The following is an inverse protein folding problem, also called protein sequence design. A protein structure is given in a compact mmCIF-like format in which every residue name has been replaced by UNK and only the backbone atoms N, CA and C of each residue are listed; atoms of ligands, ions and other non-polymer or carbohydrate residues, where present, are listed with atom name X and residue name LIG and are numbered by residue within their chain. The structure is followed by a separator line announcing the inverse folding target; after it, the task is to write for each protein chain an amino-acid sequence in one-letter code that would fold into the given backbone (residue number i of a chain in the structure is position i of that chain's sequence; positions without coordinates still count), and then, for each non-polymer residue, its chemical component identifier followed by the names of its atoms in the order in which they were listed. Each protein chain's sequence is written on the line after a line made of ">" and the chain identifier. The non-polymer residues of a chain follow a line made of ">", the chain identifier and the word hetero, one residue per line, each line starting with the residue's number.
data_IF_900081575351
#
_entry.id   IF_900081575351
#
_cell.length_a   1.000
_cell.length_b   1.000
_cell.length_c   1.000
_cell.angle_alpha   90.00
_cell.angle_beta   90.00
_cell.angle_gamma   90.00
#
_symmetry.space_group_name_H-M   'P 1'
#
loop_
_entity.id
_entity.type
_entity.pdbx_description
1 polymer ?
#
# COMPACT_ATOMS: atom_id res chain seq x y z
N UNK A 1 -13.38 7.21 8.92
CA UNK A 1 -14.54 6.33 8.25
C UNK A 1 -14.47 5.29 9.30
N UNK A 2 -15.53 5.76 11.06
CA UNK A 2 -15.20 4.96 12.10
C UNK A 2 -16.10 3.39 11.90
N UNK A 3 -17.08 3.26 10.51
CA UNK A 3 -17.84 2.23 10.26
C UNK A 3 -17.91 1.44 8.66
N UNK A 4 -16.53 1.64 8.16
CA UNK A 4 -16.60 0.99 6.64
C UNK A 4 -16.58 -0.30 6.73
N UNK A 5 -17.58 -0.69 5.48
CA UNK A 5 -18.31 -2.54 5.33
C UNK A 5 -16.47 -3.13 4.70
N UNK A 6 -16.33 -4.28 4.69
CA UNK A 6 -15.02 -4.72 4.42
C UNK A 6 -14.95 -4.94 2.69
N UNK A 7 -16.24 -4.40 2.17
CA UNK A 7 -15.60 -4.21 0.60
C UNK A 7 -15.10 -2.59 0.36
N UNK A 8 -15.41 -1.89 1.04
CA UNK A 8 -14.91 -0.45 1.20
C UNK A 8 -13.73 -0.43 1.69
N UNK A 9 -13.37 -1.14 2.50
CA UNK A 9 -11.68 -1.46 3.02
C UNK A 9 -10.99 -2.37 1.99
N UNK A 10 -11.41 -3.26 1.31
CA UNK A 10 -10.30 -3.73 0.10
C UNK A 10 -10.31 -2.86 -0.90
N UNK A 11 -11.39 -2.18 -1.24
CA UNK A 11 -11.52 -1.05 -2.21
C UNK A 11 -10.40 0.03 -2.04
N UNK A 12 -10.33 0.47 -1.06
CA UNK A 12 -9.39 1.47 -0.51
C UNK A 12 -7.84 0.52 -0.53
N UNK A 13 -7.39 -0.61 -0.03
CA UNK A 13 -6.57 -1.51 0.00
C UNK A 13 -6.37 -1.59 -1.72
N UNK A 14 -7.10 -1.52 -2.67
CA UNK A 14 -6.89 -1.84 -4.09
C UNK A 14 -6.23 -0.26 -4.57
N UNK A 15 -6.99 0.74 -4.21
CA UNK A 15 -6.60 1.85 -4.61
C UNK A 15 -5.17 1.82 -4.37
N UNK A 16 -4.92 2.02 -3.31
CA UNK A 16 -3.33 2.44 -2.73
C UNK A 16 -2.29 1.51 -3.86
N UNK A 17 -2.56 0.28 -3.54
CA UNK A 17 -1.62 -0.56 -4.06
C UNK A 17 -1.41 -0.57 -6.03
N UNK A 18 -3.04 0.01 -6.29
CA UNK A 18 -2.99 0.65 -7.46
C UNK A 18 -2.01 1.62 -7.98
N UNK A 19 -2.45 2.55 -7.25
CA UNK A 19 -0.93 3.95 -7.04
C UNK A 19 0.09 3.97 -6.91
N UNK A 20 0.15 2.79 -6.04
CA UNK A 20 1.98 2.65 -5.68
C UNK A 20 2.43 1.92 -6.74
N UNK A 21 1.95 0.95 -7.23
CA UNK A 21 2.82 0.15 -7.89
C UNK A 21 3.51 0.70 -8.94
N UNK A 22 2.25 1.52 -10.30
CA UNK A 22 2.69 2.45 -11.46
C UNK A 22 3.46 3.80 -10.43
N UNK A 23 3.19 4.63 -9.74
CA UNK A 23 4.16 5.32 -9.23
C UNK A 23 5.78 5.12 -8.77
N UNK A 24 5.50 3.90 -7.95
CA UNK A 24 7.03 3.29 -7.91
C UNK A 24 7.92 2.77 -9.40
N UNK A 25 7.21 2.56 -10.41
CA UNK A 25 7.84 2.72 -11.47
C UNK A 25 8.32 3.94 -12.11
N UNK A 26 7.48 4.67 -12.66
CA UNK A 26 7.39 5.94 -12.72
C UNK A 26 8.48 6.42 -12.06
N UNK A 27 9.02 6.70 -10.93
CA UNK A 27 9.75 6.89 -10.10
C UNK A 27 11.17 6.40 -10.34
N UNK A 28 11.46 4.78 -10.49
CA UNK A 28 12.41 4.37 -10.64
C UNK A 28 12.84 4.81 -12.63
N UNK A 29 12.32 4.70 -13.63
CA UNK A 29 12.42 5.72 -14.80
C UNK A 29 13.05 6.92 -14.20
N UNK A 30 12.67 8.02 -13.46
CA UNK A 30 13.22 8.97 -13.24
C UNK A 30 14.45 8.88 -13.17
N UNK A 31 14.32 8.07 -11.74
CA UNK A 31 15.71 7.96 -11.12
C UNK A 31 16.75 7.53 -11.64
N UNK A 32 16.81 5.95 -12.75
CA UNK A 32 17.94 5.53 -13.23
C UNK A 32 17.88 6.74 -14.29
N UNK A 33 17.15 7.70 -15.09
CA UNK A 33 17.69 8.86 -16.19
C UNK A 33 18.41 9.43 -15.64
N UNK A 34 18.24 10.22 -14.09
CA UNK A 34 18.84 11.16 -13.02
C UNK A 34 20.05 10.72 -12.95
N UNK A 35 20.44 9.49 -12.98
CA UNK A 35 21.94 8.80 -12.36
C UNK A 35 21.71 8.77 -10.49
N UNK A 36 22.69 8.66 -9.63
CA UNK A 36 22.75 8.80 -8.26
C UNK A 36 23.18 9.70 -7.87
N UNK A 37 22.36 10.11 -6.29
CA UNK A 37 21.90 8.74 -5.64
C UNK A 37 20.46 8.01 -6.25
N UNK A 38 20.51 6.87 -6.12
CA UNK A 38 19.03 6.25 -5.57
C UNK A 38 17.97 6.24 -4.49
N UNK A 39 17.64 7.77 -4.81
CA UNK A 39 16.64 8.17 -3.66
C UNK A 39 15.02 6.75 -4.02
N UNK A 40 14.60 6.49 -4.97
CA UNK A 40 13.62 5.53 -5.50
C UNK A 40 13.87 4.36 -4.39
N UNK A 41 14.69 4.31 -3.67
CA UNK A 41 14.88 3.21 -2.38
C UNK A 41 14.00 3.60 -1.09
N UNK A 42 14.38 4.71 -0.70
CA UNK A 42 13.67 5.51 0.09
C UNK A 42 12.42 5.29 0.23
N UNK A 43 12.16 6.21 -1.43
CA UNK A 43 10.15 6.32 -1.78
C UNK A 43 9.89 4.55 -1.28
N UNK A 44 10.29 3.37 -2.06
CA UNK A 44 9.75 2.19 -2.24
C UNK A 44 9.72 1.92 -0.59
N UNK A 45 10.69 1.98 -0.09
CA UNK A 45 10.68 1.72 1.53
C UNK A 45 9.51 2.31 2.40
N UNK A 46 10.09 3.61 2.92
CA UNK A 46 9.15 4.45 3.32
C UNK A 46 7.54 4.23 2.55
N UNK A 47 7.02 3.98 1.42
CA UNK A 47 5.62 4.05 0.78
C UNK A 47 5.25 2.59 1.32
N UNK A 48 6.19 1.87 0.90
CA UNK A 48 5.94 0.25 0.88
C UNK A 48 5.29 -0.09 2.45
N UNK A 49 5.90 0.02 3.90
CA UNK A 49 5.37 0.47 4.71
C UNK A 49 3.43 1.00 5.04
N UNK A 50 3.51 1.74 4.72
CA UNK A 50 2.18 2.32 4.61
C UNK A 50 0.72 1.25 3.98
N UNK A 51 1.68 0.69 2.36
CA UNK A 51 0.81 -0.53 2.06
C UNK A 51 0.74 -1.72 2.51
N UNK A 52 1.63 -2.33 3.35
CA UNK A 52 1.74 -3.34 3.83
C UNK A 52 0.92 -2.86 5.52
N UNK A 53 1.03 -1.75 5.90
CA UNK A 53 -0.10 -1.56 7.36
C UNK A 53 -1.39 -1.09 6.56
N UNK A 54 -1.95 -0.86 5.53
CA UNK A 54 -2.91 -0.95 4.97
C UNK A 54 -3.64 -2.69 5.04
N UNK A 55 -2.54 -3.65 4.48
CA UNK A 55 -3.13 -4.85 4.49
C UNK A 55 -3.42 -5.65 5.39
N UNK A 56 -2.07 -5.24 6.50
CA UNK A 56 -2.26 -5.58 7.71
C UNK A 56 -3.94 -5.14 8.21
N UNK A 57 -3.93 -4.10 8.18
CA UNK A 57 -5.51 -3.52 9.30
C UNK A 57 -6.34 -4.29 8.19
N UNK A 58 -6.57 -4.54 7.16
CA UNK A 58 -7.80 -4.96 6.50
C UNK A 58 -7.77 -6.54 6.81
N UNK A 59 -6.84 -7.46 6.81
CA UNK A 59 -6.28 -8.66 7.40
C UNK A 59 -7.00 -9.18 8.85
N UNK A 60 -6.47 -8.32 10.07
CA UNK A 60 -6.92 -8.22 11.26
C UNK A 60 -8.39 -7.69 11.48
N UNK A 61 -9.03 -7.20 10.33
CA UNK A 61 -10.39 -7.19 10.49
C UNK A 61 -11.18 -8.64 9.86
N UNK A 62 -10.44 -9.11 9.30
CA UNK A 62 -11.19 -10.37 8.46
C UNK A 62 -10.80 -11.30 9.86
N UNK A 63 -9.64 -11.38 10.66
CA UNK A 63 -9.34 -12.44 11.40
C UNK A 63 -10.48 -12.37 12.39
N UNK A 64 -10.74 -11.03 12.71
CA UNK A 64 -11.61 -10.81 14.34
C UNK A 64 -12.54 -11.32 14.08
N UNK A 65 -13.66 -11.31 12.45
CA UNK A 65 -14.83 -11.59 12.05
C UNK A 65 -15.25 -12.91 11.94
N UNK A 66 -14.20 -14.16 12.14
CA UNK A 66 -14.56 -15.62 11.73
C UNK A 66 -14.68 -16.38 13.05
N UNK A 67 -13.93 -15.26 14.15
CA UNK A 67 -14.23 -16.61 15.45
C UNK A 67 -15.40 -16.12 16.45
N UNK A 68 -16.10 -15.74 15.78
CA UNK A 68 -17.74 -15.49 17.01
C UNK A 68 -18.51 -16.24 15.92
N UNK A 69 -18.80 -17.91 16.45
CA UNK A 69 -20.11 -18.39 15.78
C UNK A 69 -21.26 -17.87 16.54
#
# INVERSE_FOLDING_TARGET
>A
MKNASQAEKQLGLRIHAIAFVPSIIVLVVINLFTGAPYWVLWVLLGWGIGLLAHWLSVRYQTAGKREIP
#
